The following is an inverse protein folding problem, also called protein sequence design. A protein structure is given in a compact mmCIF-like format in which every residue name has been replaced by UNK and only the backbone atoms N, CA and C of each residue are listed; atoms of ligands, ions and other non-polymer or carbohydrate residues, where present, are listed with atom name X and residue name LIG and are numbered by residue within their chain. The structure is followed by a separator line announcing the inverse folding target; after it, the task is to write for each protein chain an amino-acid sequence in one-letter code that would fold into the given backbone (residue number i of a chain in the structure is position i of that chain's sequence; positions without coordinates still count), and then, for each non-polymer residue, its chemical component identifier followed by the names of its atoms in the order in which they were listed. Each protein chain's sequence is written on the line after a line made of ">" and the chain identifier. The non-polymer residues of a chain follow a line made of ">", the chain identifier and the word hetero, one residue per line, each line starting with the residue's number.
data_IF_471168677477
#
_entry.id   IF_471168677477
#
_cell.length_a   1.000
_cell.length_b   1.000
_cell.length_c   1.000
_cell.angle_alpha   90.00
_cell.angle_beta   90.00
_cell.angle_gamma   90.00
#
_symmetry.space_group_name_H-M   'P 1'
#
loop_
_entity.id
_entity.type
_entity.pdbx_description
1 polymer ?
#
# COMPACT_ATOMS: atom_id res chain seq x y z
N UNK A 1 -3.44 18.26 -17.53
CA UNK A 1 -2.01 17.52 -16.62
C UNK A 1 -2.35 16.02 -16.76
N UNK A 2 -1.51 14.98 -17.80
CA UNK A 2 -1.41 13.90 -17.40
C UNK A 2 -0.27 13.56 -16.04
N UNK A 3 -1.51 12.70 -15.18
CA UNK A 3 -1.03 12.82 -14.15
C UNK A 3 0.48 11.13 -14.22
N UNK A 4 1.31 11.16 -13.33
CA UNK A 4 1.75 10.18 -13.90
C UNK A 4 0.96 8.84 -13.04
N UNK A 5 1.09 7.54 -13.44
CA UNK A 5 0.76 6.51 -13.20
C UNK A 5 0.57 6.00 -11.85
N UNK A 6 1.72 5.75 -11.57
CA UNK A 6 1.68 5.40 -9.99
C UNK A 6 1.04 6.47 -9.15
N UNK A 7 0.85 7.82 -9.07
CA UNK A 7 0.36 8.81 -8.53
C UNK A 7 -1.22 8.51 -8.51
N UNK A 8 -1.87 8.54 -9.98
CA UNK A 8 -3.18 8.11 -10.16
C UNK A 8 -3.47 6.62 -8.94
N UNK A 9 -2.87 5.79 -9.02
CA UNK A 9 -3.04 4.19 -9.02
C UNK A 9 -2.95 4.45 -7.35
N UNK A 10 -1.70 5.19 -6.39
CA UNK A 10 -1.67 5.61 -5.01
C UNK A 10 -3.05 6.19 -4.75
N UNK A 11 -3.57 7.58 -5.41
CA UNK A 11 -4.57 8.28 -5.29
C UNK A 11 -6.07 7.51 -5.63
N UNK A 12 -6.28 6.79 -6.56
CA UNK A 12 -7.21 5.53 -6.43
C UNK A 12 -7.15 4.38 -5.47
N UNK A 13 -6.32 4.00 -4.89
CA UNK A 13 -6.26 3.10 -4.08
C UNK A 13 -6.28 3.73 -2.33
N UNK A 14 -5.80 5.24 -2.15
CA UNK A 14 -6.11 5.64 -1.03
C UNK A 14 -7.72 5.95 -0.87
N UNK A 15 -8.08 6.30 -1.79
CA UNK A 15 -9.76 7.37 -2.28
C UNK A 15 -10.59 5.77 -2.29
N UNK A 16 -10.32 4.88 -2.44
CA UNK A 16 -11.43 3.20 -2.58
C UNK A 16 -11.21 2.88 -0.68
N UNK A 17 -10.33 2.98 -0.19
CA UNK A 17 -9.62 2.62 1.15
C UNK A 17 -10.32 3.57 2.14
N UNK A 18 -10.79 4.61 1.82
CA UNK A 18 -11.27 5.85 2.68
C UNK A 18 -12.76 5.44 2.63
N UNK A 19 -13.48 5.14 1.61
CA UNK A 19 -14.80 5.06 1.42
C UNK A 19 -15.04 3.66 2.02
N UNK A 20 -14.46 2.65 1.93
CA UNK A 20 -14.50 1.52 2.94
C UNK A 20 -15.14 1.27 3.96
N UNK A 21 -16.05 0.62 4.23
CA UNK A 21 -16.64 0.91 5.68
C UNK A 21 -16.12 -0.04 6.86
N UNK A 22 -15.51 0.76 7.73
CA UNK A 22 -15.06 0.29 9.34
C UNK A 22 -16.36 0.00 9.76
N UNK A 23 -15.69 -1.33 10.86
CA UNK A 23 -16.63 -2.03 12.25
C UNK A 23 -17.15 -0.85 13.22
N UNK A 24 -17.18 0.54 12.99
CA UNK A 24 -17.82 1.72 13.78
C UNK A 24 -16.52 1.97 15.21
N UNK A 25 -15.45 1.22 15.10
CA UNK A 25 -14.66 1.40 16.35
C UNK A 25 -13.72 2.39 15.59
N UNK A 26 -13.84 2.64 14.79
CA UNK A 26 -12.10 3.58 14.05
C UNK A 26 -11.21 2.30 13.37
N UNK A 27 -10.24 2.22 12.52
CA UNK A 27 -9.50 1.70 11.98
C UNK A 27 -8.35 1.77 12.85
N UNK A 28 -7.45 0.74 12.94
CA UNK A 28 -5.97 1.17 13.79
C UNK A 28 -5.28 1.32 12.15
N UNK A 29 -4.21 2.27 12.64
CA UNK A 29 -2.86 2.37 11.39
C UNK A 29 -2.78 1.34 10.75
N UNK A 30 -2.49 0.30 11.50
CA UNK A 30 -1.93 -0.75 10.74
C UNK A 30 -3.34 -1.23 9.79
N UNK A 31 -4.64 -1.65 10.21
CA UNK A 31 -5.75 -2.33 9.84
C UNK A 31 -5.77 -1.30 8.42
N UNK A 32 -5.20 -0.16 8.17
CA UNK A 32 -5.84 1.09 7.01
C UNK A 32 -4.46 1.03 6.07
N UNK A 33 -3.20 0.62 6.93
CA UNK A 33 -1.88 0.08 5.70
C UNK A 33 -1.87 -1.27 5.47
N UNK A 34 -2.76 -2.49 5.43
CA UNK A 34 -3.26 -3.72 5.29
C UNK A 34 -4.40 -3.13 3.92
N UNK A 35 -5.55 -2.50 4.41
CA UNK A 35 -6.35 -2.59 2.97
C UNK A 35 -6.05 -1.72 1.81
N UNK A 36 -4.96 -0.55 2.50
CA UNK A 36 -4.92 0.15 1.39
C UNK A 36 -3.54 -0.93 0.24
N UNK A 37 -2.76 -1.66 0.88
CA UNK A 37 -1.61 -2.59 0.20
C UNK A 37 -2.91 -3.52 -0.63
N UNK A 38 -3.67 -4.13 0.03
CA UNK A 38 -4.65 -4.98 -0.88
C UNK A 38 -5.72 -4.29 -1.78
N UNK A 39 -6.02 -3.22 -1.92
CA UNK A 39 -6.85 -2.29 -2.78
C UNK A 39 -5.56 -2.02 -4.06
N UNK A 40 -4.37 -1.97 -3.37
CA UNK A 40 -3.32 -1.05 -4.25
C UNK A 40 -3.11 -2.48 -5.36
N UNK A 41 -2.94 -3.52 -5.00
CA UNK A 41 -2.36 -5.03 -5.52
C UNK A 41 -4.03 -5.44 -5.96
N UNK A 42 -4.69 -5.10 -5.65
CA UNK A 42 -6.47 -6.04 -6.87
C UNK A 42 -6.18 -4.50 -8.23
N UNK A 43 -5.90 -3.41 -7.89
CA UNK A 43 -5.90 -2.43 -8.87
C UNK A 43 -4.64 -2.96 -9.73
N UNK A 44 -3.54 -3.21 -9.23
CA UNK A 44 -2.43 -3.07 -9.46
C UNK A 44 -2.69 -4.38 -11.02
N UNK A 45 -3.11 -5.42 -10.25
CA UNK A 45 -3.75 -6.58 -11.06
C UNK A 45 -4.23 -6.43 -12.09
N UNK A 46 -5.70 -5.92 -12.52
CA UNK A 46 -6.27 -5.88 -12.99
C UNK A 46 -5.82 -4.55 -14.28
N UNK A 47 -4.48 -3.53 -14.24
CA UNK A 47 -4.08 -2.71 -14.30
C UNK A 47 -3.21 -3.85 -15.37
N UNK A 48 -2.48 -4.55 -14.90
CA UNK A 48 -1.41 -5.54 -15.90
C UNK A 48 -2.03 -6.49 -17.17
N UNK A 49 -3.32 -6.60 -16.06
CA UNK A 49 -4.67 -7.58 -17.41
C UNK A 49 -4.88 -6.63 -18.65
N UNK A 50 -4.66 -5.17 -18.44
CA UNK A 50 -5.52 -4.72 -19.54
C UNK A 50 -4.37 -4.50 -20.65
N UNK A 51 -4.85 -5.11 -21.79
CA UNK A 51 -3.55 -5.08 -23.35
C UNK A 51 -3.34 -3.82 -23.58
N UNK A 52 -3.76 -2.45 -23.31
CA UNK A 52 -3.63 -1.23 -23.64
C UNK A 52 -2.26 -1.08 -22.67
N UNK A 53 -2.18 -1.42 -21.82
CA UNK A 53 -0.96 -0.70 -20.98
C UNK A 53 0.38 -1.78 -21.33
N UNK A 54 1.59 -0.66 -22.03
CA UNK A 54 2.74 -1.03 -22.44
C UNK A 54 3.96 -1.59 -21.15
N UNK A 55 4.41 -2.80 -21.86
CA UNK A 55 5.17 -3.17 -20.96
C UNK A 55 6.25 -2.34 -20.12
N UNK A 56 6.88 -1.40 -20.35
CA UNK A 56 7.52 -0.12 -19.96
C UNK A 56 6.40 0.24 -18.51
N UNK A 57 5.22 0.23 -18.86
CA UNK A 57 4.57 1.00 -17.62
C UNK A 57 3.90 0.03 -16.68
N UNK A 58 3.96 -1.55 -17.16
CA UNK A 58 3.53 -2.28 -16.28
C UNK A 58 5.23 -2.79 -15.43
N UNK A 59 6.51 -2.53 -16.00
CA UNK A 59 7.25 -2.85 -15.10
C UNK A 59 7.46 -1.31 -14.18
N UNK A 60 7.17 -0.23 -14.95
CA UNK A 60 7.47 0.90 -13.85
C UNK A 60 6.04 1.01 -12.25
N UNK A 61 5.01 0.26 -12.67
CA UNK A 61 3.73 -0.29 -11.86
C UNK A 61 4.19 -1.36 -10.64
N UNK A 62 5.02 -2.69 -11.48
CA UNK A 62 5.58 -3.11 -10.30
C UNK A 62 6.44 -3.02 -9.74
N UNK A 63 7.72 -2.18 -10.10
CA UNK A 63 8.69 -1.59 -9.41
C UNK A 63 8.05 -1.07 -7.91
N UNK A 64 6.99 0.45 -8.36
CA UNK A 64 6.95 0.99 -7.68
C UNK A 64 6.08 0.29 -6.18
N UNK A 65 4.87 -0.93 -6.81
CA UNK A 65 4.13 -1.66 -5.80
C UNK A 65 5.37 -2.52 -4.93
N UNK A 66 6.71 -2.78 -5.53
CA UNK A 66 7.47 -3.64 -4.80
C UNK A 66 8.35 -2.56 -4.00
N UNK A 67 8.98 -1.69 -4.56
CA UNK A 67 8.90 -0.93 -3.59
C UNK A 67 8.00 -0.26 -2.19
N UNK A 68 6.77 -0.22 -2.43
CA UNK A 68 5.74 -0.02 -1.27
C UNK A 68 5.99 -0.90 0.14
N UNK A 69 6.05 -2.28 -0.64
CA UNK A 69 5.97 -3.76 -0.12
C UNK A 69 7.11 -3.81 1.23
N UNK A 70 8.62 -3.50 0.08
CA UNK A 70 9.57 -3.53 1.18
C UNK A 70 9.62 -2.67 2.07
N UNK A 71 9.02 -1.39 1.93
CA UNK A 71 8.74 -0.53 2.66
C UNK A 71 7.93 -0.93 4.05
N UNK A 72 7.04 -1.10 4.04
CA UNK A 72 5.85 -1.41 4.84
C UNK A 72 6.75 -3.03 5.67
N UNK A 73 7.26 -3.74 5.15
CA UNK A 73 7.82 -4.93 5.67
C UNK A 73 9.16 -4.03 6.16
N UNK A 74 9.92 -3.22 5.86
CA UNK A 74 10.98 -2.51 6.51
C UNK A 74 10.54 -1.60 8.18
N UNK A 75 9.36 -1.29 8.10
CA UNK A 75 8.63 -0.25 8.70
C UNK A 75 7.95 -1.32 10.07
N UNK A 76 7.31 -2.35 9.45
CA UNK A 76 6.96 -3.37 10.67
C UNK A 76 8.29 -4.28 11.00
N UNK A 77 9.20 -4.86 10.84
CA UNK A 77 10.41 -4.96 10.96
C UNK A 77 11.06 -4.15 12.08
N UNK A 78 11.73 -2.77 11.66
CA UNK A 78 11.63 -1.56 12.26
C UNK A 78 10.70 -1.66 13.93
N UNK A 79 9.45 -1.32 13.79
CA UNK A 79 8.21 -1.59 14.77
C UNK A 79 8.78 -2.44 15.63
N UNK A 80 8.67 -3.55 15.46
CA UNK A 80 9.23 -5.19 16.70
C UNK A 80 10.32 -4.52 17.14
N UNK A 81 11.38 -4.27 16.29
CA UNK A 81 12.83 -4.08 16.76
C UNK A 81 12.77 -2.52 18.35
N UNK A 82 11.97 -1.60 18.04
CA UNK A 82 11.43 -0.52 18.88
C UNK A 82 10.58 -1.20 19.74
N UNK A 83 9.62 -2.01 20.01
CA UNK A 83 9.19 -2.82 20.76
C UNK A 83 9.77 -3.74 21.41
N UNK A 84 10.41 -4.25 21.15
CA UNK A 84 11.90 -5.30 22.35
C UNK A 84 12.29 -4.61 22.99
N UNK A 85 12.51 -3.04 22.65
CA UNK A 85 13.39 -1.93 23.64
C UNK A 85 12.62 -1.34 24.38
N UNK A 86 11.16 -2.15 24.95
CA UNK A 86 10.60 -1.29 26.28
C UNK A 86 11.28 -2.04 27.22
N UNK A 87 12.09 -1.22 28.06
CA UNK A 87 12.78 -1.66 29.25
C UNK A 87 12.16 -2.04 29.96
N UNK A 88 12.17 -3.40 31.05
CA UNK A 88 11.99 -3.25 32.14
C UNK A 88 11.82 -2.31 33.02
N UNK A 89 11.31 -1.72 33.27
CA UNK A 89 11.01 -0.45 34.98
C UNK A 89 10.56 -1.68 36.00
N UNK A 90 10.91 -1.56 36.80
CA UNK A 90 11.13 -2.05 38.58
C UNK A 90 9.75 -2.04 38.87
#
# INVERSE_FOLDING_TARGET
>A
MEFSLCYKLRRDALEITARMPGDGKGLSAETHAKRLIWVQSRLLEAMCSDPALTERQRSVLMAFHSKALRDLISDRRGARRRGNLSPMVA
#
